data_IF_929468024928
#
_entry.id   IF_929468024928
#
_cell.length_a   1.000
_cell.length_b   1.000
_cell.length_c   1.000
_cell.angle_alpha   90.00
_cell.angle_beta   90.00
_cell.angle_gamma   90.00
#
_symmetry.space_group_name_H-M   'P 1'
#
loop_
_entity.id
_entity.type
_entity.pdbx_description
1 polymer ?
#
# COMPACT_ATOMS: atom_id res chain seq x y z
N UNK A 1 -12.35 31.94 -8.23
CA UNK A 1 -13.03 32.16 -7.00
C UNK A 1 -11.72 31.43 -5.85
N UNK A 2 -12.00 32.19 -4.86
CA UNK A 2 -11.08 31.29 -4.00
C UNK A 2 -11.90 30.46 -2.93
N UNK A 3 -11.52 29.01 -2.93
CA UNK A 3 -12.48 27.91 -2.44
C UNK A 3 -12.19 28.29 -0.77
N UNK A 4 -12.51 29.20 -0.47
CA UNK A 4 -12.60 29.52 1.48
C UNK A 4 -13.74 28.60 2.42
N UNK A 5 -13.68 28.43 3.53
CA UNK A 5 -14.88 28.11 4.37
C UNK A 5 -15.62 28.39 3.99
N UNK A 6 -16.08 29.51 3.70
CA UNK A 6 -17.15 29.85 3.61
C UNK A 6 -17.95 30.02 2.28
N UNK A 7 -17.60 29.54 0.90
CA UNK A 7 -17.89 28.96 0.23
C UNK A 7 -18.56 27.48 0.01
N UNK A 8 -17.50 26.68 0.94
CA UNK A 8 -17.66 24.98 1.23
C UNK A 8 -19.46 25.44 1.73
N UNK A 9 -19.35 26.22 3.08
CA UNK A 9 -20.99 26.42 3.66
C UNK A 9 -21.82 27.33 2.74
N UNK A 10 -21.42 27.76 1.94
CA UNK A 10 -22.71 28.27 0.71
C UNK A 10 -22.92 27.21 -0.17
N UNK A 11 -21.94 26.10 -0.53
CA UNK A 11 -22.43 25.24 -1.64
C UNK A 11 -23.30 23.99 -0.85
N UNK A 12 -22.90 24.33 0.40
CA UNK A 12 -23.63 23.11 1.32
C UNK A 12 -25.37 23.21 1.40
N UNK A 13 -24.96 24.72 1.78
CA UNK A 13 -26.70 25.06 1.82
C UNK A 13 -27.04 25.36 0.30
N UNK A 14 -26.91 25.31 -0.50
CA UNK A 14 -27.29 25.02 -1.69
C UNK A 14 -27.78 23.90 -2.40
N UNK A 15 -27.16 22.87 -2.10
CA UNK A 15 -27.23 21.47 -1.84
C UNK A 15 -28.72 21.37 -1.44
N UNK A 16 -28.55 21.10 0.22
CA UNK A 16 -29.35 20.79 1.32
C UNK A 16 -30.80 22.07 0.79
N UNK A 17 -30.91 23.42 0.23
CA UNK A 17 -31.49 23.84 0.11
C UNK A 17 -32.88 24.05 -1.53
N UNK A 18 -31.70 23.25 -2.33
CA UNK A 18 -32.13 22.96 -3.69
C UNK A 18 -32.99 22.71 -4.64
N UNK A 19 -34.39 22.56 -3.72
CA UNK A 19 -35.63 22.76 -3.97
C UNK A 19 -36.40 23.86 -4.80
N UNK A 20 -35.63 24.92 -4.27
CA UNK A 20 -35.89 25.88 -4.51
C UNK A 20 -35.38 26.40 -6.12
N UNK A 21 -36.55 26.82 -7.15
CA UNK A 21 -36.33 27.24 -8.56
C UNK A 21 -35.73 28.47 -8.27
N UNK A 22 -34.62 28.41 -9.05
CA UNK A 22 -33.79 29.87 -9.88
C UNK A 22 -32.13 30.48 -8.53
N UNK A 23 -32.35 29.31 -8.14
CA UNK A 23 -30.46 29.63 -7.26
C UNK A 23 -30.50 30.63 -6.50
N UNK A 24 -31.47 31.02 -5.38
CA UNK A 24 -30.89 31.88 -4.44
C UNK A 24 -31.34 31.20 -3.67
N UNK A 25 -29.98 31.70 -2.05
CA UNK A 25 -30.31 31.31 -0.95
C UNK A 25 -31.54 31.83 0.02
N UNK A 26 -31.87 30.27 0.76
CA UNK A 26 -33.07 30.50 1.43
C UNK A 26 -32.98 30.29 2.88
N UNK A 27 -33.62 31.04 3.73
CA UNK A 27 -33.53 30.80 5.16
C UNK A 27 -34.56 30.38 5.33
N UNK A 28 -36.02 30.61 5.11
CA UNK A 28 -37.39 30.18 4.90
C UNK A 28 -37.88 28.76 5.32
N UNK A 29 -37.21 28.24 4.39
CA UNK A 29 -37.38 26.78 3.71
C UNK A 29 -37.69 25.77 4.76
N UNK A 30 -38.82 24.71 4.28
CA UNK A 30 -39.06 22.91 5.60
C UNK A 30 -39.51 22.74 3.91
N UNK A 31 -38.40 21.40 4.41
CA UNK A 31 -38.32 19.92 3.32
C UNK A 31 -39.81 19.05 3.49
N UNK A 32 -39.40 18.66 2.56
CA UNK A 32 -41.38 17.62 2.94
C UNK A 32 -40.80 16.65 4.36
N UNK A 33 -39.36 16.74 4.82
CA UNK A 33 -39.19 15.87 6.11
C UNK A 33 -38.95 16.27 7.45
N UNK A 34 -39.78 17.80 7.07
CA UNK A 34 -39.51 18.08 8.03
C UNK A 34 -38.04 19.13 8.65
N UNK A 35 -37.10 18.90 7.62
CA UNK A 35 -35.92 19.75 8.33
C UNK A 35 -36.14 21.26 7.68
N UNK A 36 -35.43 22.26 8.21
CA UNK A 36 -35.91 23.19 8.02
C UNK A 36 -34.24 24.54 7.82
N UNK A 37 -34.45 25.71 6.93
CA UNK A 37 -33.35 26.84 6.97
C UNK A 37 -32.74 26.30 5.96
N UNK A 38 -31.50 27.05 5.72
CA UNK A 38 -31.10 27.11 4.41
C UNK A 38 -29.42 25.54 4.49
N UNK A 39 -29.53 25.08 5.64
CA UNK A 39 -28.58 23.95 5.52
C UNK A 39 -29.48 22.78 5.95
N UNK A 40 -30.67 23.01 6.04
CA UNK A 40 -31.84 21.57 6.45
C UNK A 40 -31.96 20.98 7.68
N UNK A 41 -31.63 21.87 8.89
CA UNK A 41 -31.50 21.73 10.17
C UNK A 41 -32.63 20.82 10.79
N UNK A 42 -32.36 19.29 11.41
CA UNK A 42 -33.11 18.61 12.19
C UNK A 42 -33.47 18.87 13.30
N UNK A 43 -34.51 18.40 14.27
CA UNK A 43 -34.49 18.29 15.60
C UNK A 43 -33.20 18.14 16.44
N UNK A 44 -32.73 16.78 16.16
CA UNK A 44 -31.78 16.38 16.86
C UNK A 44 -30.24 17.09 16.85
N UNK A 45 -29.89 17.65 15.67
CA UNK A 45 -29.05 18.95 15.56
C UNK A 45 -28.76 20.05 16.50
N UNK A 46 -30.11 20.52 16.46
CA UNK A 46 -30.69 21.85 17.30
C UNK A 46 -30.38 21.49 18.81
N UNK A 47 -30.85 20.25 18.87
CA UNK A 47 -30.81 19.87 20.53
C UNK A 47 -29.44 19.63 20.57
N UNK A 48 -29.07 18.99 20.05
CA UNK A 48 -27.02 18.57 20.40
C UNK A 48 -26.32 20.47 20.36
N UNK A 49 -26.91 21.45 19.33
CA UNK A 49 -26.64 22.56 19.85
C UNK A 49 -27.19 23.92 21.02
N UNK A 50 -28.17 23.09 21.50
CA UNK A 50 -28.76 23.54 22.74
C UNK A 50 -30.05 24.78 22.17
N UNK A 51 -30.23 24.73 21.06
CA UNK A 51 -31.69 25.47 20.65
C UNK A 51 -32.72 25.19 20.91
N UNK A 52 -32.81 23.75 21.00
CA UNK A 52 -33.99 22.75 21.19
C UNK A 52 -33.93 22.19 22.11
N UNK A 53 -35.17 21.55 22.47
CA UNK A 53 -34.84 20.85 24.06
C UNK A 53 -36.40 19.85 23.96
N UNK A 54 -35.98 18.17 24.45
CA UNK A 54 -36.94 17.74 24.46
C UNK A 54 -38.21 17.55 25.24
N UNK A 55 -39.13 17.51 24.72
CA UNK A 55 -40.79 17.30 25.71
C UNK A 55 -40.90 15.92 25.33
N UNK A 56 -41.50 15.54 26.07
CA UNK A 56 -42.00 14.25 26.32
C UNK A 56 -42.10 12.95 25.70
N UNK A 57 -41.81 13.59 24.02
CA UNK A 57 -41.27 12.49 23.08
C UNK A 57 -40.13 11.74 23.56
N UNK A 58 -39.57 10.56 22.84
CA UNK A 58 -38.76 9.79 23.12
C UNK A 58 -37.59 9.96 21.51
N UNK A 59 -37.97 10.22 20.59
CA UNK A 59 -37.27 10.19 19.04
C UNK A 59 -37.18 11.70 18.42
N UNK A 60 -35.99 12.18 18.84
CA UNK A 60 -35.56 13.53 18.20
C UNK A 60 -35.48 13.56 16.63
N UNK A 61 -35.59 12.52 16.07
CA UNK A 61 -35.62 11.97 14.48
C UNK A 61 -36.75 12.91 13.91
N UNK A 62 -37.95 12.87 14.27
CA UNK A 62 -39.19 13.51 14.15
C UNK A 62 -39.34 14.88 12.94
N UNK A 63 -38.39 15.53 13.21
CA UNK A 63 -38.15 16.85 12.87
C UNK A 63 -39.74 18.05 12.88
N UNK A 64 -41.04 17.11 13.89
CA UNK A 64 -41.95 18.16 13.90
C UNK A 64 -42.59 19.03 14.82
N UNK A 65 -41.16 19.40 15.56
CA UNK A 65 -41.14 20.81 16.19
C UNK A 65 -41.87 20.86 17.29
N UNK A 66 -42.63 20.03 17.94
CA UNK A 66 -43.73 20.12 18.95
C UNK A 66 -43.03 19.99 20.52
N UNK A 67 -41.65 19.94 20.52
CA UNK A 67 -40.72 20.11 21.89
C UNK A 67 -40.69 21.69 22.51
N UNK A 68 -40.02 22.38 23.18
CA UNK A 68 -39.45 23.46 23.45
C UNK A 68 -38.34 24.02 22.83
N UNK A 69 -38.76 24.96 22.32
CA UNK A 69 -37.30 25.81 22.29
C UNK A 69 -36.41 26.73 23.48
N UNK A 70 -35.10 26.96 23.19
CA UNK A 70 -34.36 27.25 24.89
C UNK A 70 -34.42 28.42 24.74
N UNK A 71 -34.75 29.28 24.02
CA UNK A 71 -34.66 30.87 23.97
C UNK A 71 -32.60 31.37 23.66
N UNK A 72 -32.75 30.18 23.35
CA UNK A 72 -30.33 30.15 22.73
C UNK A 72 -30.25 31.73 22.04
N UNK A 73 -29.64 32.65 21.77
CA UNK A 73 -29.98 33.38 20.78
C UNK A 73 -30.72 34.72 20.30
N UNK A 74 -31.56 34.44 21.21
CA UNK A 74 -33.05 34.67 20.73
C UNK A 74 -34.45 33.98 20.09
N UNK A 75 -33.58 32.68 19.74
CA UNK A 75 -34.49 31.57 19.46
C UNK A 75 -35.66 31.10 20.18
N UNK A 76 -36.97 31.49 19.94
CA UNK A 76 -38.11 30.77 21.24
C UNK A 76 -38.93 30.18 20.45
N UNK A 77 -38.98 29.97 18.83
CA UNK A 77 -39.61 29.10 17.91
C UNK A 77 -39.04 28.80 16.92
N UNK A 78 -39.67 27.93 15.91
CA UNK A 78 -39.28 27.42 14.57
C UNK A 78 -39.65 28.84 13.61
N UNK A 79 -40.81 29.45 13.72
CA UNK A 79 -40.50 31.18 13.51
C UNK A 79 -39.43 31.70 13.56
N UNK A 80 -38.80 32.25 14.71
CA UNK A 80 -37.63 33.10 14.91
C UNK A 80 -36.46 32.53 14.56
N UNK A 81 -36.00 31.06 14.10
CA UNK A 81 -34.95 30.48 13.33
C UNK A 81 -35.36 30.48 11.93
N UNK A 82 -36.26 30.18 11.29
CA UNK A 82 -36.65 30.79 10.00
C UNK A 82 -36.62 32.05 9.43
N UNK A 83 -36.45 32.57 10.41
CA UNK A 83 -36.73 34.07 10.12
C UNK A 83 -35.00 34.88 10.11
N UNK A 84 -34.35 34.30 10.88
CA UNK A 84 -33.11 34.61 11.12
C UNK A 84 -31.74 34.09 10.60
N UNK A 85 -31.28 34.69 9.50
CA UNK A 85 -30.47 33.87 8.55
C UNK A 85 -28.75 33.93 9.29
N UNK A 86 -28.34 35.34 9.62
CA UNK A 86 -27.76 35.06 10.92
C UNK A 86 -27.36 34.01 11.52
N UNK A 87 -28.52 33.89 12.43
CA UNK A 87 -28.60 32.50 13.09
C UNK A 87 -28.14 31.26 12.53
N UNK A 88 -28.66 30.99 11.75
CA UNK A 88 -28.33 29.67 10.56
C UNK A 88 -27.13 29.41 10.39
N UNK A 89 -26.13 30.96 9.65
CA UNK A 89 -25.06 31.01 9.44
C UNK A 89 -24.08 30.68 11.01
N UNK A 90 -24.07 31.30 12.01
CA UNK A 90 -23.62 30.57 13.31
C UNK A 90 -24.10 29.62 13.69
N UNK A 91 -25.04 28.52 13.58
CA UNK A 91 -25.37 27.24 14.06
C UNK A 91 -24.74 26.30 13.32
N UNK A 92 -24.63 26.28 11.58
CA UNK A 92 -23.49 25.92 10.47
C UNK A 92 -22.35 25.81 10.84
N UNK A 93 -21.66 26.80 11.72
CA UNK A 93 -20.29 26.96 11.85
C UNK A 93 -19.94 26.49 13.13
N UNK A 94 -21.18 26.35 14.27
CA UNK A 94 -20.92 25.30 16.15
C UNK A 94 -21.31 23.76 15.44
N UNK A 95 -22.17 23.67 14.75
CA UNK A 95 -22.35 22.56 14.18
C UNK A 95 -20.59 21.86 13.25
N UNK A 96 -20.28 22.29 12.53
CA UNK A 96 -19.19 21.99 11.80
C UNK A 96 -18.23 21.35 12.88
N UNK A 97 -17.87 22.26 14.20
CA UNK A 97 -17.08 22.03 15.16
C UNK A 97 -17.27 20.90 15.87
N UNK A 98 -18.86 20.38 16.18
CA UNK A 98 -19.66 19.35 16.48
C UNK A 98 -18.97 18.12 16.04
N UNK A 99 -19.68 18.06 14.36
CA UNK A 99 -19.18 17.34 13.59
C UNK A 99 -17.92 16.61 13.61
N UNK A 100 -16.88 17.77 13.43
CA UNK A 100 -15.16 17.52 13.45
C UNK A 100 -15.15 16.75 14.93
N UNK A 101 -15.52 17.59 15.83
CA UNK A 101 -15.32 16.30 17.23
C UNK A 101 -15.50 15.05 17.03
N UNK A 102 -16.96 15.05 16.18
CA UNK A 102 -17.08 13.57 16.56
C UNK A 102 -16.18 12.41 15.34
N UNK A 103 -16.11 13.76 14.41
CA UNK A 103 -14.93 12.75 13.58
C UNK A 103 -13.66 12.36 14.07
N UNK A 104 -12.74 13.46 14.77
CA UNK A 104 -11.90 12.69 15.51
C UNK A 104 -11.99 11.88 16.63
N UNK A 105 -13.24 12.20 17.60
CA UNK A 105 -13.42 10.75 18.39
C UNK A 105 -13.32 9.85 18.22
N UNK A 106 -13.68 9.62 17.00
CA UNK A 106 -14.10 8.36 15.94
C UNK A 106 -12.72 7.47 15.83
N UNK A 107 -11.52 8.60 15.51
CA UNK A 107 -10.29 8.41 14.64
C UNK A 107 -10.40 8.05 13.23
N UNK A 108 -11.16 8.57 12.60
CA UNK A 108 -11.49 8.85 11.67
C UNK A 108 -10.60 10.07 10.56
N UNK A 109 -10.36 10.77 11.72
CA UNK A 109 -9.18 12.20 10.73
C UNK A 109 -8.13 11.80 10.38
N UNK A 110 -7.52 10.50 10.71
CA UNK A 110 -6.17 9.81 9.82
C UNK A 110 -6.56 9.63 8.58
N UNK A 111 -8.10 9.45 7.80
CA UNK A 111 -8.60 9.38 6.73
C UNK A 111 -8.03 10.38 5.47
N UNK A 112 -7.62 11.92 6.14
CA UNK A 112 -7.91 12.56 5.55
C UNK A 112 -6.32 12.70 4.55
N UNK A 113 -6.26 13.06 3.52
CA UNK A 113 -5.07 13.11 2.82
C UNK A 113 -4.84 12.18 2.09
N UNK A 114 -5.67 10.79 2.10
CA UNK A 114 -5.43 9.61 1.62
C UNK A 114 -6.57 9.85 0.33
N UNK A 115 -6.08 8.72 -0.75
CA UNK A 115 -6.75 8.50 -1.71
C UNK A 115 -7.55 6.70 -2.00
N UNK A 116 -8.59 6.73 -1.20
CA UNK A 116 -9.00 5.43 -1.19
C UNK A 116 -10.09 5.10 -2.41
N UNK A 117 -9.93 4.32 -3.18
CA UNK A 117 -10.75 3.68 -4.42
C UNK A 117 -10.95 4.48 -5.29
N UNK A 118 -10.16 5.42 -5.98
CA UNK A 118 -9.52 6.83 -6.66
C UNK A 118 -10.23 8.08 -5.75
N UNK A 119 -10.60 7.81 -4.69
CA UNK A 119 -11.55 9.04 -4.11
C UNK A 119 -10.62 9.88 -2.92
N UNK A 120 -10.11 11.43 -3.40
CA UNK A 120 -9.07 11.80 -2.24
C UNK A 120 -10.07 12.19 -0.88
N UNK A 121 -9.81 11.61 -0.12
CA UNK A 121 -10.47 12.26 1.20
C UNK A 121 -10.04 13.69 1.65
N UNK A 122 -11.07 14.17 1.83
CA UNK A 122 -10.89 15.76 2.56
C UNK A 122 -11.74 15.80 3.71
N UNK A 123 -11.12 17.39 4.68
CA UNK A 123 -11.78 17.59 5.60
C UNK A 123 -13.23 17.95 4.84
N UNK A 124 -13.44 18.77 4.16
CA UNK A 124 -15.20 19.21 3.94
C UNK A 124 -15.66 18.31 3.01
N UNK A 125 -15.16 17.13 2.71
CA UNK A 125 -15.73 15.88 1.88
C UNK A 125 -16.83 15.62 2.94
N UNK A 126 -15.01 14.89 4.23
CA UNK A 126 -16.05 14.20 4.97
C UNK A 126 -16.89 14.97 6.22
N UNK A 127 -16.50 16.32 6.17
CA UNK A 127 -17.97 17.00 6.98
C UNK A 127 -19.22 17.26 6.59
N UNK A 128 -18.91 17.16 4.85
CA UNK A 128 -20.30 16.66 3.94
C UNK A 128 -20.86 15.45 4.32
N UNK A 129 -20.54 14.64 4.36
CA UNK A 129 -20.39 13.37 4.86
C UNK A 129 -21.25 13.39 5.96
N UNK A 130 -20.73 13.78 6.49
CA UNK A 130 -21.04 13.94 8.59
C UNK A 130 -22.14 14.51 8.50
N UNK A 131 -22.61 15.64 8.13
CA UNK A 131 -23.64 16.53 7.94
C UNK A 131 -24.96 15.58 7.39
N UNK A 132 -24.74 15.34 6.33
CA UNK A 132 -25.56 14.79 4.78
C UNK A 132 -26.27 13.24 5.94
N UNK A 133 -24.92 12.28 5.90
CA UNK A 133 -25.33 10.99 6.11
C UNK A 133 -24.98 10.56 7.52
N UNK A 134 -24.69 11.31 8.25
CA UNK A 134 -23.99 11.25 9.56
C UNK A 134 -22.74 10.56 9.74
N UNK A 135 -22.35 10.79 10.97
CA UNK A 135 -20.76 10.98 11.64
C UNK A 135 -20.83 9.15 11.77
N UNK A 136 -21.47 8.37 12.33
CA UNK A 136 -21.69 7.20 12.80
C UNK A 136 -21.80 5.67 11.59
N UNK A 137 -22.57 4.81 12.00
CA UNK A 137 -22.61 3.34 11.63
C UNK A 137 -23.71 4.04 10.47
N UNK A 138 -23.69 3.43 8.94
CA UNK A 138 -24.33 3.92 7.48
C UNK A 138 -23.86 5.14 7.39
N UNK A 139 -23.23 5.83 7.91
CA UNK A 139 -22.89 7.14 7.46
C UNK A 139 -20.93 6.97 7.01
N UNK A 140 -20.39 8.41 7.64
CA UNK A 140 -18.79 8.89 7.46
C UNK A 140 -17.99 7.40 7.70
N UNK A 141 -18.62 6.64 8.93
CA UNK A 141 -17.42 5.50 9.58
C UNK A 141 -17.58 4.82 8.81
N UNK A 142 -18.96 4.32 8.34
CA UNK A 142 -18.92 2.55 7.79
C UNK A 142 -18.41 2.73 5.98
N UNK A 143 -18.19 4.79 5.39
CA UNK A 143 -17.58 4.93 3.96
C UNK A 143 -16.37 4.56 4.09
N UNK A 144 -15.29 5.28 5.23
CA UNK A 144 -14.03 5.32 5.06
C UNK A 144 -13.39 3.75 5.78
N UNK A 145 -14.48 3.56 6.97
CA UNK A 145 -13.42 1.89 6.75
C UNK A 145 -14.20 0.95 6.21
N UNK A 146 -15.19 1.21 4.91
CA UNK A 146 -15.24 -0.09 3.78
C UNK A 146 -14.07 0.18 3.04
N UNK A 147 -13.07 1.11 3.16
CA UNK A 147 -12.19 2.04 1.76
C UNK A 147 -13.13 2.50 0.32
N UNK A 148 -13.85 3.47 1.24
CA UNK A 148 -14.74 4.03 0.14
C UNK A 148 -15.78 3.48 -1.39
N UNK A 149 -15.87 2.23 -0.74
CA UNK A 149 -16.22 1.32 -2.13
C UNK A 149 -17.99 1.17 -2.25
N UNK A 150 -18.64 1.74 -0.89
CA UNK A 150 -20.16 1.97 -0.77
C UNK A 150 -20.78 2.13 0.62
N UNK A 151 -21.72 3.43 0.61
CA UNK A 151 -22.23 3.35 1.87
C UNK A 151 -23.57 4.10 1.56
N UNK A 152 -24.76 3.70 1.62
CA UNK A 152 -25.74 4.10 1.80
C UNK A 152 -26.04 5.83 1.58
N UNK A 153 -26.98 6.13 0.54
CA UNK A 153 -27.11 7.41 -0.21
C UNK A 153 -28.28 7.84 0.63
N UNK A 154 -28.08 9.49 0.57
CA UNK A 154 -29.55 9.94 0.85
C UNK A 154 -30.76 9.71 0.37
N UNK A 155 -32.35 10.20 0.81
CA UNK A 155 -33.64 10.08 0.64
C UNK A 155 -33.79 10.26 -0.98
N UNK A 156 -32.70 10.71 -1.60
CA UNK A 156 -32.37 11.55 -2.86
C UNK A 156 -31.90 10.50 -4.06
N UNK A 157 -30.78 9.55 -3.30
CA UNK A 157 -29.71 8.50 -3.61
C UNK A 157 -28.31 9.26 -3.86
N UNK A 158 -27.88 10.50 -3.51
CA UNK A 158 -26.70 11.23 -3.49
C UNK A 158 -25.57 10.30 -2.26
N UNK A 159 -24.80 9.55 -2.59
CA UNK A 159 -23.78 8.82 -1.59
C UNK A 159 -22.92 9.81 -1.22
N UNK A 160 -22.35 8.97 0.19
CA UNK A 160 -21.23 9.14 0.61
C UNK A 160 -19.91 9.65 -0.49
N UNK A 161 -19.77 9.02 -1.68
CA UNK A 161 -18.95 9.17 -2.64
C UNK A 161 -19.09 10.40 -3.32
N UNK A 162 -20.45 11.02 -3.79
CA UNK A 162 -20.93 12.02 -4.41
C UNK A 162 -20.32 13.53 -3.66
N UNK A 163 -20.84 13.44 -2.36
CA UNK A 163 -20.18 14.14 -1.62
C UNK A 163 -19.12 14.43 -1.13
N UNK A 164 -18.28 13.76 -0.82
CA UNK A 164 -16.94 13.22 -0.41
C UNK A 164 -16.43 14.06 -2.05
N UNK A 165 -16.41 14.00 -3.02
CA UNK A 165 -16.13 14.21 -4.97
C UNK A 165 -16.37 15.76 -4.54
N UNK A 166 -17.97 16.20 -4.47
CA UNK A 166 -18.43 17.53 -5.09
C UNK A 166 -17.77 18.66 -4.12
N UNK A 167 -17.40 18.09 -2.40
CA UNK A 167 -16.61 19.30 -2.09
C UNK A 167 -15.68 18.77 -1.37
N UNK A 168 -14.62 18.40 -2.30
CA UNK A 168 -13.56 18.01 -1.81
C UNK A 168 -12.18 19.28 -2.13
N UNK A 169 -12.92 19.78 -2.69
CA UNK A 169 -11.91 21.66 -3.14
C UNK A 169 -11.70 22.96 -2.58
N UNK A 170 -12.63 22.06 -1.32
CA UNK A 170 -12.78 23.43 -0.26
C UNK A 170 -11.39 23.78 0.95
N UNK A 171 -11.70 24.84 1.49
CA UNK A 171 -10.61 24.95 2.44
C UNK A 171 -11.59 24.82 3.80
N UNK A 172 -10.74 24.35 5.42
CA UNK A 172 -11.44 24.38 5.98
C UNK A 172 -10.59 24.97 7.23
N UNK A 173 -11.30 25.25 8.18
CA UNK A 173 -10.50 25.69 9.74
C UNK A 173 -9.95 24.86 10.26
N UNK A 174 -10.17 23.58 9.90
CA UNK A 174 -9.14 22.51 11.06
C UNK A 174 -7.99 21.76 10.81
N UNK A 175 -7.59 21.05 11.71
CA UNK A 175 -6.53 20.44 11.19
C UNK A 175 -6.73 19.00 11.64
N UNK A 176 -5.68 18.29 11.25
CA UNK A 176 -5.51 16.89 11.89
C UNK A 176 -3.99 16.53 12.49
N UNK A 177 -3.86 15.81 13.25
CA UNK A 177 -2.46 15.45 13.46
C UNK A 177 -2.18 14.42 13.52
N UNK A 178 -1.24 14.70 11.97
CA UNK A 178 -0.58 13.46 11.30
C UNK A 178 0.82 12.97 12.13
N UNK A 179 1.19 13.28 13.34
CA UNK A 179 2.30 12.85 14.22
C UNK A 179 2.06 11.72 14.84
N UNK A 180 0.70 11.05 14.92
CA UNK A 180 0.24 9.75 15.73
C UNK A 180 0.49 9.03 14.48
N UNK A 181 1.51 7.49 15.50
CA UNK A 181 1.10 6.32 15.53
C UNK A 181 -0.66 5.56 15.13
N UNK A 182 -1.20 5.94 14.07
CA UNK A 182 -2.29 5.53 13.72
C UNK A 182 -2.21 4.06 12.96
N UNK A 183 -3.69 3.54 12.41
CA UNK A 183 -3.41 2.37 11.72
C UNK A 183 -4.44 2.57 10.60
N UNK A 184 -4.23 2.53 9.39
CA UNK A 184 -5.07 2.94 7.97
C UNK A 184 -5.37 1.96 7.29
N UNK A 185 -6.72 1.71 6.69
CA UNK A 185 -6.94 1.04 6.07
C UNK A 185 -7.50 1.25 4.46
N UNK A 186 -6.69 0.84 3.03
CA UNK A 186 -7.60 1.01 1.76
C UNK A 186 -8.19 0.48 1.79
N UNK A 187 -8.54 -0.68 1.60
CA UNK A 187 -10.17 -1.34 1.53
C UNK A 187 -10.08 -2.38 0.51
N UNK A 188 -10.42 -2.55 -0.52
CA UNK A 188 -10.58 -3.83 -1.83
C UNK A 188 -10.52 -3.03 -3.07
N UNK A 189 -10.11 -1.67 -3.06
CA UNK A 189 -10.00 -0.97 -4.57
C UNK A 189 -8.51 -0.60 -4.22
N UNK A 190 -7.94 0.20 -5.68
CA UNK A 190 -6.70 0.71 -5.78
C UNK A 190 -6.67 2.41 -4.60
N UNK A 191 -5.88 2.28 -3.91
CA UNK A 191 -5.82 2.97 -2.94
C UNK A 191 -3.88 3.27 -2.49
N UNK A 192 -3.91 4.51 -2.55
CA UNK A 192 -3.05 5.65 -1.64
C UNK A 192 -3.25 6.32 -0.18
N UNK A 193 -2.13 5.02 0.47
CA UNK A 193 -2.08 5.48 1.98
C UNK A 193 -0.89 5.86 2.35
N UNK A 194 -0.63 7.18 3.05
CA UNK A 194 -0.04 8.13 3.84
C UNK A 194 0.44 7.41 4.85
N UNK A 195 1.46 7.73 5.62
CA UNK A 195 1.68 7.45 7.21
C UNK A 195 1.95 8.62 7.94
N UNK A 196 2.62 9.63 6.64
CA UNK A 196 2.59 11.07 7.51
C UNK A 196 3.97 10.51 8.70
N UNK A 197 3.97 11.64 9.30
CA UNK A 197 4.79 11.38 10.81
C UNK A 197 3.94 10.43 11.85
N UNK A 198 4.91 9.75 12.43
CA UNK A 198 4.14 8.63 13.52
C UNK A 198 4.56 7.11 13.05
N UNK A 199 5.06 5.84 13.59
CA UNK A 199 4.73 4.52 13.72
C UNK A 199 3.82 4.47 13.07
N UNK A 200 3.18 4.02 11.96
CA UNK A 200 2.24 3.63 11.24
C UNK A 200 1.77 2.15 11.13
N UNK A 201 0.64 1.63 10.82
CA UNK A 201 0.55 0.49 10.03
C UNK A 201 -0.62 0.42 8.59
N UNK A 202 -0.20 0.57 7.92
CA UNK A 202 -0.85 1.03 6.74
C UNK A 202 -1.51 -0.68 5.85
N UNK A 203 -2.75 -0.89 5.81
CA UNK A 203 -3.22 -1.66 5.11
C UNK A 203 -3.77 -1.24 3.78
N UNK A 204 -2.92 -2.36 2.67
CA UNK A 204 -3.82 -1.96 1.29
C UNK A 204 -5.17 -2.60 1.15
N UNK A 205 -5.13 -3.91 1.85
CA UNK A 205 -5.60 -5.16 1.82
C UNK A 205 -5.45 -5.91 0.36
N UNK A 206 -6.36 -4.74 -0.91
CA UNK A 206 -6.28 -5.58 -2.22
C UNK A 206 -6.83 -4.64 -3.22
N UNK A 207 -5.97 -4.24 -4.22
CA UNK A 207 -6.14 -3.73 -5.21
C UNK A 207 -4.71 -3.44 -5.09
N UNK A 208 -4.60 -2.47 -6.54
CA UNK A 208 -3.19 -2.52 -6.92
C UNK A 208 -2.58 -1.00 -6.04
N UNK A 209 -1.89 -0.81 -4.66
CA UNK A 209 -1.93 0.04 -3.91
C UNK A 209 -0.79 1.00 -3.64
N UNK A 210 -0.56 1.96 -3.37
CA UNK A 210 0.86 2.77 -3.15
C UNK A 210 0.16 3.11 -1.38
N UNK A 211 1.63 2.71 -0.65
CA UNK A 211 2.00 2.82 0.59
C UNK A 211 3.46 3.85 0.57
N UNK A 212 2.64 5.02 1.30
CA UNK A 212 4.23 5.82 2.06
C UNK A 212 4.11 5.33 3.50
N UNK A 213 5.45 4.94 3.85
CA UNK A 213 5.33 5.13 5.57
C UNK A 213 5.38 6.50 5.61
N UNK A 214 6.10 7.38 5.24
CA UNK A 214 6.86 8.68 5.25
C UNK A 214 7.89 8.49 6.76
N UNK A 215 8.08 9.22 7.57
CA UNK A 215 8.56 9.40 8.65
C UNK A 215 8.40 8.95 9.86
N UNK A 216 9.24 8.34 10.32
CA UNK A 216 9.48 7.37 11.41
C UNK A 216 9.08 5.62 11.15
N UNK A 217 9.02 5.05 11.83
CA UNK A 217 9.41 3.68 11.57
C UNK A 217 7.95 2.90 11.13
N UNK A 218 7.51 2.31 10.02
CA UNK A 218 5.85 2.13 9.46
C UNK A 218 6.11 0.29 9.66
N UNK A 219 4.99 0.11 9.72
CA UNK A 219 4.58 -1.42 9.13
C UNK A 219 3.77 -1.20 7.88
N UNK A 220 4.01 -1.57 6.74
CA UNK A 220 3.75 -1.67 5.28
C UNK A 220 2.83 -3.25 4.80
N UNK A 221 1.47 -3.01 4.78
CA UNK A 221 0.78 -4.80 4.24
C UNK A 221 0.43 -4.35 3.21
N UNK A 222 0.58 -4.67 2.01
CA UNK A 222 0.29 -4.29 0.48
C UNK A 222 -1.32 -5.38 0.47
N UNK A 223 -0.75 -6.86 0.73
CA UNK A 223 -2.04 -7.23 0.58
C UNK A 223 -2.00 -8.12 -0.59
N UNK A 224 -3.33 -7.82 -1.56
CA UNK A 224 -3.12 -8.87 -2.97
C UNK A 224 -3.60 -7.59 -3.88
N UNK A 225 -1.95 -7.89 -5.03
CA UNK A 225 -2.55 -6.91 -5.82
C UNK A 225 -1.12 -6.70 -6.38
N UNK A 226 -0.90 -5.69 -7.54
CA UNK A 226 0.50 -5.37 -7.47
C UNK A 226 1.11 -4.02 -6.78
N UNK A 227 1.28 -3.94 -5.73
CA UNK A 227 1.15 -2.67 -4.74
C UNK A 227 3.18 -2.09 -4.92
N UNK A 228 2.80 -0.83 -4.71
CA UNK A 228 4.06 0.32 -4.53
C UNK A 228 4.50 0.41 -3.29
N UNK A 229 5.20 0.23 -2.64
CA UNK A 229 6.31 0.80 -1.40
C UNK A 229 7.12 1.79 -1.54
N UNK A 230 6.29 2.87 -1.24
CA UNK A 230 7.42 4.11 -1.38
C UNK A 230 8.37 5.35 -0.48
N UNK A 231 9.54 5.11 -0.64
CA UNK A 231 10.21 5.39 0.43
C UNK A 231 10.42 6.59 -0.23
N UNK A 232 10.87 7.47 0.87
CA UNK A 232 11.30 9.10 0.28
C UNK A 232 12.36 9.14 1.22
N UNK A 233 13.23 10.18 1.59
CA UNK A 233 14.34 10.53 2.28
C UNK A 233 13.68 10.62 3.95
N UNK A 234 14.70 10.01 4.74
CA UNK A 234 13.66 10.41 6.33
C UNK A 234 13.11 9.53 6.46
N UNK A 235 12.76 8.78 5.99
CA UNK A 235 11.86 7.59 5.93
C UNK A 235 12.02 6.23 7.21
N UNK A 236 13.26 6.80 8.05
CA UNK A 236 13.32 5.76 8.87
C UNK A 236 13.52 3.86 8.89
N UNK A 237 13.33 3.58 9.61
CA UNK A 237 13.20 1.81 9.41
C UNK A 237 11.96 1.42 9.18
N UNK A 238 11.29 0.94 8.10
CA UNK A 238 10.17 0.15 7.28
C UNK A 238 10.08 -0.93 7.57
N UNK A 239 8.90 -1.81 7.77
CA UNK A 239 8.94 -2.81 7.64
C UNK A 239 7.83 -3.01 6.09
N UNK A 240 7.86 -3.75 5.28
CA UNK A 240 7.14 -4.11 4.25
C UNK A 240 6.83 -5.92 4.68
N UNK A 241 5.67 -6.17 4.41
CA UNK A 241 5.25 -7.48 4.16
C UNK A 241 3.77 -7.56 3.27
N UNK A 242 4.61 -8.38 2.62
CA UNK A 242 3.66 -8.40 1.03
C UNK A 242 3.42 -10.05 0.72
N UNK A 243 1.98 -9.92 1.22
CA UNK A 243 1.48 -11.94 1.38
C UNK A 243 1.66 -12.07 0.38
N UNK A 244 1.42 -11.59 -0.83
CA UNK A 244 1.46 -12.39 -2.29
C UNK A 244 2.57 -11.99 -3.05
N UNK A 245 3.52 -11.62 -2.51
CA UNK A 245 4.82 -11.28 -2.81
C UNK A 245 4.50 -10.32 -4.28
N UNK A 246 3.81 -9.78 -4.69
CA UNK A 246 3.87 -8.78 -5.66
C UNK A 246 3.50 -7.38 -5.53
N UNK A 247 5.19 -6.51 -5.95
CA UNK A 247 4.46 -5.35 -6.25
C UNK A 247 6.20 -5.01 -6.70
N UNK A 248 6.60 -3.98 -5.87
CA UNK A 248 7.95 -3.18 -6.13
C UNK A 248 8.34 -2.09 -5.09
N UNK A 249 9.58 -2.08 -4.77
CA UNK A 249 10.22 -1.29 -3.81
C UNK A 249 10.78 -0.16 -4.57
N UNK A 250 10.18 1.16 -4.25
CA UNK A 250 10.41 2.47 -4.51
C UNK A 250 11.45 3.41 -4.02
N UNK A 251 12.59 3.90 -4.05
CA UNK A 251 13.73 4.51 -2.61
C UNK A 251 14.00 5.72 -3.45
N UNK A 252 13.41 6.59 -3.21
CA UNK A 252 13.92 8.09 -3.95
C UNK A 252 13.42 8.37 -5.50
N UNK A 253 12.10 7.45 -5.85
CA UNK A 253 11.82 8.00 -7.00
C UNK A 253 12.61 6.50 -7.41
N UNK A 254 13.64 5.62 -7.41
CA UNK A 254 14.33 4.73 -8.05
C UNK A 254 13.18 3.05 -7.29
N UNK A 255 13.04 2.21 -8.61
CA UNK A 255 12.53 1.61 -8.49
C UNK A 255 13.67 0.10 -7.80
N UNK A 256 13.73 -0.08 -6.92
CA UNK A 256 14.63 -0.96 -6.76
C UNK A 256 14.49 -2.50 -7.60
N UNK A 257 14.85 -2.94 -8.36
CA UNK A 257 14.85 -3.83 -9.11
C UNK A 257 16.56 -4.17 -9.96
N UNK A 258 16.74 -5.57 -9.71
CA UNK A 258 18.18 -5.92 -10.53
C UNK A 258 18.63 -7.44 -9.80
N UNK A 259 20.03 -7.81 -10.28
CA UNK A 259 20.67 -8.79 -9.87
C UNK A 259 21.53 -7.90 -9.25
N UNK A 260 21.84 -8.41 -7.62
CA UNK A 260 22.55 -7.86 -6.68
C UNK A 260 23.83 -8.58 -6.47
N UNK A 261 25.17 -8.14 -6.80
CA UNK A 261 26.36 -8.71 -6.93
C UNK A 261 26.96 -8.87 -5.45
N UNK A 262 27.71 -9.94 -4.84
CA UNK A 262 28.29 -9.98 -3.41
C UNK A 262 29.19 -8.73 -3.28
N UNK A 263 29.46 -8.32 -2.32
CA UNK A 263 30.69 -7.50 -1.74
C UNK A 263 31.41 -8.52 -1.30
N UNK A 264 32.84 -8.14 -1.75
CA UNK A 264 33.91 -8.38 -1.32
C UNK A 264 34.10 -7.86 -0.01
N UNK A 265 34.36 -8.41 1.16
CA UNK A 265 34.66 -7.74 2.37
C UNK A 265 35.96 -7.44 2.62
N UNK A 266 36.96 -8.27 1.60
CA UNK A 266 38.59 -8.37 2.06
C UNK A 266 38.85 -8.97 3.17
N UNK A 267 37.82 -9.53 3.81
CA UNK A 267 38.51 -10.41 4.78
C UNK A 267 39.35 -11.78 4.85
N UNK A 268 38.93 -11.94 3.41
CA UNK A 268 40.35 -13.22 2.96
C UNK A 268 41.74 -13.55 3.46
N UNK A 269 42.18 -13.95 4.49
CA UNK A 269 43.81 -14.03 4.50
C UNK A 269 43.66 -15.12 3.75
N UNK A 270 44.47 -15.25 1.95
CA UNK A 270 45.38 -15.53 1.69
C UNK A 270 44.69 -17.10 0.91
N UNK A 271 44.90 -17.27 -0.42
CA UNK A 271 45.23 -18.48 -0.97
C UNK A 271 43.90 -19.45 -0.80
N UNK A 272 42.80 -19.04 -1.92
CA UNK A 272 42.16 -20.01 -1.99
C UNK A 272 40.33 -19.17 -1.51
N UNK A 273 39.65 -19.36 -2.70
CA UNK A 273 38.39 -18.91 -2.46
C UNK A 273 37.97 -18.58 -1.23
N UNK A 274 37.92 -17.17 -1.13
CA UNK A 274 37.41 -16.19 0.04
C UNK A 274 35.76 -16.27 0.18
N UNK A 275 34.88 -16.53 1.06
CA UNK A 275 33.65 -16.51 1.09
C UNK A 275 33.06 -15.26 1.42
N UNK A 276 32.62 -14.28 1.22
CA UNK A 276 32.29 -13.11 1.85
C UNK A 276 31.80 -13.34 3.38
N UNK A 277 32.02 -12.71 4.46
CA UNK A 277 32.01 -12.78 5.68
C UNK A 277 30.46 -12.68 6.31
N UNK A 278 29.97 -11.28 5.47
CA UNK A 278 29.02 -10.59 6.28
C UNK A 278 27.65 -10.43 5.16
N UNK A 279 27.55 -11.64 3.96
CA UNK A 279 26.64 -11.52 3.10
C UNK A 279 25.95 -10.25 2.25
N UNK A 280 27.16 -9.25 2.45
CA UNK A 280 26.01 -7.87 1.66
C UNK A 280 25.98 -8.23 0.22
N UNK A 281 25.39 -7.27 -0.18
CA UNK A 281 25.47 -7.24 -1.83
C UNK A 281 24.70 -5.89 -2.22
N UNK A 282 25.49 -5.72 -3.21
CA UNK A 282 25.75 -4.23 -4.31
C UNK A 282 24.30 -4.48 -5.39
N UNK A 283 23.47 -3.73 -5.40
CA UNK A 283 22.78 -3.12 -6.27
C UNK A 283 22.60 -1.77 -6.72
N UNK A 284 23.09 -1.53 -8.22
CA UNK A 284 23.19 0.03 -8.80
C UNK A 284 22.25 -0.02 -9.70
N UNK A 285 20.75 1.03 -9.27
CA UNK A 285 19.96 1.42 -9.97
C UNK A 285 19.99 2.84 -10.56
N UNK A 286 20.05 3.36 -11.86
CA UNK A 286 19.97 4.97 -12.36
C UNK A 286 21.29 5.59 -11.06
N UNK A 287 22.42 4.60 -11.32
CA UNK A 287 23.64 5.69 -10.44
C UNK A 287 23.41 5.37 -9.15
N UNK A 288 22.51 4.79 -8.26
CA UNK A 288 22.28 4.73 -6.82
C UNK A 288 22.78 3.62 -6.77
N UNK A 289 23.66 3.04 -5.56
CA UNK A 289 24.28 2.25 -5.47
C UNK A 289 23.25 1.55 -3.93
N UNK A 290 22.54 0.50 -3.49
CA UNK A 290 22.10 0.21 -2.78
C UNK A 290 22.95 -1.15 -2.11
N UNK A 291 22.90 -1.03 -0.49
CA UNK A 291 23.54 -2.46 0.23
C UNK A 291 22.32 -3.38 0.31
N UNK A 292 21.91 -4.76 0.41
CA UNK A 292 21.48 -5.75 0.90
C UNK A 292 21.81 -6.70 1.38
N UNK A 293 20.96 -7.37 2.47
CA UNK A 293 21.53 -8.37 2.99
C UNK A 293 19.99 -8.98 3.30
N UNK A 294 20.35 -10.04 3.19
CA UNK A 294 19.71 -11.33 3.85
C UNK A 294 19.91 -12.09 4.48
N UNK A 295 18.87 -12.57 5.56
CA UNK A 295 18.98 -13.54 6.93
C UNK A 295 17.28 -13.92 7.13
N UNK A 296 17.00 -15.38 7.32
CA UNK A 296 15.94 -16.05 7.59
C UNK A 296 15.14 -15.53 6.79
N UNK A 297 14.84 -15.48 5.35
CA UNK A 297 13.64 -14.79 5.08
C UNK A 297 13.15 -13.07 5.29
N UNK A 298 14.16 -12.29 6.04
CA UNK A 298 14.39 -11.09 5.98
C UNK A 298 15.35 -10.64 5.04
N UNK A 299 15.17 -9.64 4.10
CA UNK A 299 15.52 -9.10 3.55
C UNK A 299 15.77 -7.17 3.80
N UNK A 300 16.97 -6.72 3.78
CA UNK A 300 17.35 -5.35 4.57
C UNK A 300 17.65 -4.74 2.96
N UNK A 301 17.76 -3.45 2.69
CA UNK A 301 17.69 -2.47 1.86
C UNK A 301 18.33 -1.07 2.44
N UNK A 302 19.08 -0.77 1.84
CA UNK A 302 19.83 0.60 2.47
C UNK A 302 20.62 1.06 1.46
N UNK A 303 20.71 2.85 1.59
CA UNK A 303 21.81 2.91 0.73
C UNK A 303 23.12 3.71 1.20
N UNK A 304 22.99 2.39 2.41
CA UNK A 304 24.58 3.04 3.27
C UNK A 304 24.61 1.31 3.48
N UNK A 305 26.25 0.35 3.67
CA UNK A 305 26.38 -0.51 4.38
C UNK A 305 26.22 0.00 6.12
N UNK A 306 26.76 1.36 6.20
CA UNK A 306 26.64 1.30 8.10
C UNK A 306 25.02 1.12 8.64
N UNK A 307 23.77 1.83 7.88
CA UNK A 307 22.95 1.61 7.64
C UNK A 307 21.82 0.34 8.29
N UNK A 308 22.78 -0.47 6.97
CA UNK A 308 22.02 -1.73 6.85
C UNK A 308 23.05 -2.40 7.65
N UNK A 309 24.19 -2.95 8.61
CA UNK A 309 24.72 -3.46 9.64
C UNK A 309 23.97 -2.84 10.79
N UNK A 310 24.21 -1.69 10.88
CA UNK A 310 23.23 -1.27 12.15
C UNK A 310 21.81 -1.11 12.49
N UNK A 311 20.75 -1.40 10.91
CA UNK A 311 19.71 -1.28 10.68
C UNK A 311 19.17 -0.14 11.49
N UNK A 312 19.83 1.08 10.96
CA UNK A 312 19.31 2.77 11.54
C UNK A 312 19.48 3.83 10.68
N UNK A 313 18.83 4.68 10.82
CA UNK A 313 18.57 5.49 9.41
C UNK A 313 17.21 4.80 8.50
N UNK A 314 17.76 5.17 7.24
CA UNK A 314 16.59 4.62 6.07
C UNK A 314 17.37 3.18 5.30
N UNK A 315 16.36 2.51 6.20
CA UNK A 315 16.12 0.99 5.97
C UNK A 315 14.90 0.54 5.82
N UNK A 316 14.97 -0.05 4.25
CA UNK A 316 13.70 -0.91 4.18
C UNK A 316 13.84 -2.44 5.19
N UNK A 317 13.12 -2.98 5.54
CA UNK A 317 13.16 -4.42 6.60
C UNK A 317 11.66 -5.64 5.35
N UNK A 318 12.21 -6.02 4.34
CA UNK A 318 11.27 -6.84 3.53
C UNK A 318 10.91 -8.10 4.60
N UNK A 319 9.91 -8.33 5.32
CA UNK A 319 9.82 -9.47 5.73
C UNK A 319 9.38 -11.11 4.88
N UNK A 320 9.45 -11.94 5.22
CA UNK A 320 9.44 -13.64 3.83
C UNK A 320 9.62 -13.11 2.65
N UNK A 321 10.99 -12.21 2.53
CA UNK A 321 11.43 -12.57 1.35
C UNK A 321 11.65 -13.69 0.64
N UNK A 322 11.75 -14.10 -0.89
CA UNK A 322 12.32 -14.73 -1.44
C UNK A 322 12.61 -14.01 -2.43
N UNK A 323 14.11 -14.75 -3.03
CA UNK A 323 14.60 -14.22 -4.13
C UNK A 323 14.34 -14.05 -5.42
N UNK A 324 14.20 -12.67 -6.01
CA UNK A 324 13.20 -12.40 -7.52
C UNK A 324 11.78 -11.61 -6.95
N UNK A 325 11.61 -11.71 -5.61
CA UNK A 325 10.40 -11.61 -5.33
C UNK A 325 10.75 -9.32 -5.61
N UNK A 326 10.00 -8.51 -5.70
CA UNK A 326 10.22 -7.36 -6.48
C UNK A 326 11.06 -7.23 -7.31
N UNK A 327 11.51 -7.84 -8.58
CA UNK A 327 12.51 -8.45 -9.50
C UNK A 327 14.16 -7.86 -8.95
N UNK A 328 13.97 -8.55 -7.32
CA UNK A 328 15.15 -7.87 -6.73
C UNK A 328 16.43 -9.83 -6.25
N UNK A 329 17.14 -9.94 -6.75
CA UNK A 329 17.70 -11.29 -7.32
C UNK A 329 19.30 -11.01 -6.56
N UNK A 330 19.84 -12.02 -5.27
CA UNK A 330 20.67 -11.81 -4.40
C UNK A 330 22.11 -12.74 -5.44
N UNK A 331 22.95 -12.72 -5.41
CA UNK A 331 23.86 -13.53 -5.74
C UNK A 331 24.09 -14.75 -4.62
N UNK A 332 24.45 -15.80 -4.98
CA UNK A 332 24.89 -16.46 -3.49
C UNK A 332 26.56 -16.56 -3.42
N UNK A 333 26.90 -16.77 -2.14
CA UNK A 333 28.48 -17.04 -2.23
C UNK A 333 28.75 -18.27 -2.68
N UNK A 334 30.09 -18.58 -3.36
CA UNK A 334 30.36 -19.59 -3.98
C UNK A 334 30.62 -20.64 -2.64
N UNK A 335 29.98 -22.01 -2.73
CA UNK A 335 30.31 -22.76 -1.83
C UNK A 335 31.20 -23.55 -2.31
N UNK A 336 32.30 -23.79 -1.47
CA UNK A 336 33.18 -24.76 -1.96
C UNK A 336 33.41 -26.36 -2.11
N UNK A 337 32.26 -26.60 -1.43
CA UNK A 337 31.81 -28.09 -1.47
C UNK A 337 30.97 -28.47 -2.83
N UNK A 338 30.65 -27.20 -3.53
CA UNK A 338 30.25 -27.46 -5.09
C UNK A 338 30.90 -27.51 -5.77
N UNK A 339 32.16 -27.35 -5.79
CA UNK A 339 33.43 -27.27 -6.65
C UNK A 339 33.87 -28.72 -6.62
N UNK A 340 33.74 -30.08 -6.01
CA UNK A 340 34.05 -30.87 -5.97
C UNK A 340 33.35 -31.83 -7.23
N UNK A 341 33.80 -31.59 -8.67
CA UNK A 341 33.73 -32.41 -10.07
C UNK A 341 34.21 -33.89 -9.72
N UNK A 342 33.12 -35.06 -9.52
CA UNK A 342 32.93 -36.52 -8.81
C UNK A 342 33.81 -37.15 -10.73
N UNK A 343 34.25 -36.53 -11.43
CA UNK A 343 34.08 -37.14 -12.66
C UNK A 343 35.89 -36.61 -13.45
N UNK A 344 36.73 -35.42 -13.04
CA UNK A 344 38.07 -35.15 -13.22
C UNK A 344 39.07 -36.22 -12.32
N UNK A 345 38.45 -36.94 -11.60
CA UNK A 345 39.36 -37.92 -10.22
C UNK A 345 38.50 -39.22 -11.11
N UNK A 346 39.15 -39.71 -11.85
CA UNK A 346 38.98 -41.07 -12.92
C UNK A 346 38.55 -42.38 -12.10
N UNK A 347 38.15 -42.05 -10.44
CA UNK A 347 37.08 -42.96 -9.61
C UNK A 347 35.84 -42.41 -9.35
N UNK A 348 35.22 -43.38 -10.37
CA UNK A 348 33.92 -43.51 -9.48
C UNK A 348 33.65 -43.76 -8.10
N UNK A 349 33.21 -42.94 -6.87
CA UNK A 349 33.40 -42.86 -5.38
C UNK A 349 32.06 -43.98 -5.31
N UNK A 350 32.04 -45.13 -5.27
CA UNK A 350 30.67 -45.04 -5.23
C UNK A 350 29.65 -45.36 -3.67
N UNK A 351 30.14 -44.56 -2.64
CA UNK A 351 30.53 -44.45 -1.45
C UNK A 351 29.72 -42.85 -1.09
N UNK A 352 29.71 -42.31 -1.80
CA UNK A 352 29.06 -40.55 -1.57
C UNK A 352 27.68 -40.43 -1.83
N UNK A 353 26.90 -40.34 -1.01
CA UNK A 353 25.64 -40.24 -0.78
C UNK A 353 24.87 -38.98 -1.02
N UNK A 354 25.93 -38.36 -1.79
CA UNK A 354 25.12 -36.38 -2.26
C UNK A 354 24.67 -36.50 -3.16
N UNK A 355 23.83 -35.96 -3.78
CA UNK A 355 23.06 -35.43 -5.19
C UNK A 355 24.32 -35.18 -6.37
N UNK A 356 24.01 -36.17 -7.32
CA UNK A 356 24.48 -36.01 -8.36
C UNK A 356 24.63 -35.40 -9.18
N UNK A 357 25.57 -34.17 -9.82
CA UNK A 357 25.87 -32.90 -10.96
C UNK A 357 25.36 -33.94 -12.24
N UNK A 358 24.07 -33.79 -12.43
CA UNK A 358 23.60 -33.77 -14.07
C UNK A 358 23.32 -32.73 -14.58
N UNK A 359 24.06 -32.32 -15.75
CA UNK A 359 24.26 -31.30 -16.22
C UNK A 359 23.10 -30.89 -17.07
N UNK A 360 22.37 -30.01 -17.06
CA UNK A 360 21.33 -29.81 -18.20
C UNK A 360 21.12 -30.01 -19.63
N UNK A 361 20.17 -30.17 -20.14
CA UNK A 361 20.15 -30.73 -21.39
C UNK A 361 20.42 -29.31 -22.59
N UNK A 362 20.97 -29.45 -23.10
CA UNK A 362 21.32 -28.31 -24.17
C UNK A 362 21.57 -28.47 -25.64
N UNK A 363 21.10 -27.62 -26.78
CA UNK A 363 20.86 -28.00 -27.88
C UNK A 363 21.93 -27.08 -28.82
N UNK A 364 22.59 -27.41 -29.21
CA UNK A 364 23.36 -26.89 -30.44
C UNK A 364 22.32 -26.44 -31.66
N UNK A 365 22.08 -25.02 -31.58
CA UNK A 365 21.22 -24.02 -32.29
C UNK A 365 21.62 -23.94 -33.69
N UNK A 366 22.99 -23.57 -33.81
CA UNK A 366 23.51 -23.42 -35.41
C UNK A 366 24.74 -24.28 -36.17
N UNK A 367 24.57 -25.21 -35.64
CA UNK A 367 24.90 -26.35 -35.80
C UNK A 367 26.64 -26.52 -35.79
N UNK A 368 27.60 -26.21 -35.31
CA UNK A 368 28.79 -25.79 -35.11
C UNK A 368 29.37 -26.54 -33.67
N UNK A 369 28.71 -26.73 -32.72
CA UNK A 369 28.78 -27.76 -31.77
C UNK A 369 27.93 -27.28 -30.31
N UNK A 370 28.53 -27.54 -29.42
CA UNK A 370 27.68 -26.75 -28.05
C UNK A 370 28.83 -25.67 -27.58
N UNK A 371 28.52 -24.79 -27.26
CA UNK A 371 29.67 -24.14 -26.45
C UNK A 371 29.23 -23.42 -25.35
N UNK A 372 30.52 -23.15 -24.24
CA UNK A 372 30.25 -22.98 -22.93
C UNK A 372 30.96 -22.00 -22.71
N UNK A 373 30.07 -20.79 -21.93
CA UNK A 373 30.98 -19.66 -21.45
C UNK A 373 31.29 -20.23 -20.11
N UNK A 374 33.17 -20.17 -19.70
CA UNK A 374 33.47 -20.66 -18.46
C UNK A 374 33.09 -19.84 -17.19
N UNK A 375 32.72 -19.93 -16.16
CA UNK A 375 32.46 -19.36 -14.86
C UNK A 375 33.03 -18.29 -14.93
N UNK A 376 34.74 -18.61 -15.33
CA UNK A 376 35.56 -17.19 -15.04
C UNK A 376 35.35 -15.93 -15.74
N UNK A 377 34.39 -16.20 -16.83
CA UNK A 377 33.97 -15.59 -18.09
C UNK A 377 32.61 -15.26 -17.43
N UNK A 378 31.81 -15.73 -17.13
CA UNK A 378 30.28 -15.70 -17.03
C UNK A 378 29.92 -14.53 -15.61
N UNK A 379 28.89 -13.57 -16.48
CA UNK A 379 28.11 -12.85 -15.74
C UNK A 379 26.60 -13.47 -15.34
N UNK A 380 26.81 -14.76 -15.39
CA UNK A 380 25.29 -15.19 -15.26
C UNK A 380 24.82 -15.72 -13.71
N UNK A 381 24.16 -15.75 -13.67
CA UNK A 381 23.73 -15.93 -12.06
C UNK A 381 22.16 -16.71 -12.11
N UNK A 382 22.16 -18.33 -11.72
CA UNK A 382 21.39 -18.74 -11.58
C UNK A 382 21.06 -20.34 -10.83
N UNK A 383 19.87 -20.53 -9.78
CA UNK A 383 19.74 -21.06 -8.67
C UNK A 383 20.31 -22.48 -8.89
N UNK A 384 21.01 -23.03 -8.58
CA UNK A 384 21.31 -24.38 -8.98
C UNK A 384 21.01 -25.60 -8.01
N UNK A 385 20.87 -25.07 -6.60
CA UNK A 385 20.25 -26.36 -5.97
C UNK A 385 19.01 -25.49 -5.54
N UNK A 386 17.76 -24.80 -5.69
CA UNK A 386 16.87 -24.52 -5.77
C UNK A 386 16.88 -24.08 -3.97
N UNK A 387 17.52 -23.36 -3.38
CA UNK A 387 17.58 -22.62 -2.48
C UNK A 387 17.41 -21.27 -1.90
N UNK A 388 16.80 -20.52 -3.48
CA UNK A 388 16.46 -19.56 -3.49
C UNK A 388 17.70 -18.90 -3.85
N UNK A 389 18.42 -18.74 -3.57
CA UNK A 389 19.92 -17.72 -4.06
C UNK A 389 20.34 -18.47 -5.35
N UNK A 390 21.47 -16.95 -6.06
CA UNK A 390 21.56 -17.57 -7.25
C UNK A 390 22.96 -17.52 -7.32
N UNK A 391 23.91 -19.06 -7.35
CA UNK A 391 25.48 -18.85 -7.81
C UNK A 391 25.83 -18.18 -9.16
N UNK A 392 26.89 -17.66 -9.13
CA UNK A 392 27.81 -17.53 -10.94
C UNK A 392 27.99 -19.06 -11.16
N UNK A 393 27.29 -18.71 -12.74
CA UNK A 393 27.37 -20.51 -13.29
C UNK A 393 28.43 -19.74 -14.60
N UNK A 394 28.91 -21.10 -14.78
CA UNK A 394 29.70 -21.62 -16.20
C UNK A 394 28.39 -21.72 -17.18
N UNK A 395 27.96 -21.11 -18.40
CA UNK A 395 26.87 -21.30 -19.20
C UNK A 395 26.99 -21.28 -20.22
N UNK A 396 26.02 -21.54 -21.01
CA UNK A 396 25.75 -22.12 -22.50
C UNK A 396 26.04 -20.85 -23.59
N UNK A 397 26.79 -20.49 -24.45
CA UNK A 397 26.95 -19.92 -25.29
C UNK A 397 25.56 -19.50 -25.80
N UNK A 398 26.16 -17.88 -26.15
CA UNK A 398 24.29 -16.71 -26.92
C UNK A 398 23.92 -17.60 -27.95
N UNK A 399 24.90 -18.52 -28.61
CA UNK A 399 24.28 -18.83 -30.16
C UNK A 399 23.79 -20.27 -29.90
N UNK A 400 24.12 -20.94 -28.86
CA UNK A 400 23.13 -22.28 -28.04
C UNK A 400 21.50 -22.28 -27.29
N UNK A 401 21.33 -22.82 -26.63
CA UNK A 401 20.27 -22.88 -26.18
C UNK A 401 20.08 -23.78 -24.47
N UNK A 402 19.87 -23.84 -23.26
CA UNK A 402 19.40 -24.72 -22.73
C UNK A 402 17.95 -24.73 -22.77
N UNK A 403 17.34 -26.61 -22.64
CA UNK A 403 15.77 -27.05 -22.50
C UNK A 403 15.69 -26.63 -21.52
N UNK A 404 14.49 -26.12 -21.20
CA UNK A 404 14.26 -25.62 -19.57
C UNK A 404 12.31 -25.49 -20.30
N UNK A 405 11.58 -25.78 -19.06
CA UNK A 405 9.91 -26.14 -18.45
C UNK A 405 9.53 -25.41 -17.45
N UNK A 406 9.02 -24.34 -17.67
CA UNK A 406 8.43 -23.00 -16.41
C UNK A 406 7.30 -24.54 -16.19
N UNK A 407 7.63 -25.00 -14.96
CA UNK A 407 6.62 -25.96 -14.29
C UNK A 407 5.97 -25.45 -13.74
N UNK A 408 6.01 -24.13 -12.79
CA UNK A 408 5.62 -23.27 -12.10
C UNK A 408 4.48 -22.52 -12.74
N UNK A 409 4.24 -21.75 -14.05
CA UNK A 409 4.23 -20.73 -14.46
C UNK A 409 3.94 -19.66 -13.88
N UNK A 410 5.51 -19.47 -13.63
CA UNK A 410 6.35 -18.33 -13.15
C UNK A 410 6.16 -16.97 -14.66
N UNK A 411 6.67 -17.16 -15.48
CA UNK A 411 6.91 -16.58 -16.86
C UNK A 411 8.25 -16.20 -17.05
N UNK A 412 9.19 -16.80 -15.84
CA UNK A 412 10.87 -17.10 -16.01
C UNK A 412 11.04 -18.73 -15.82
N UNK A 413 12.56 -18.43 -15.86
CA UNK A 413 13.32 -19.58 -15.42
C UNK A 413 14.17 -19.27 -14.74
N UNK A 414 13.94 -19.61 -12.97
CA UNK A 414 14.79 -19.20 -12.12
C UNK A 414 15.44 -19.90 -11.05
N UNK A 415 15.14 -21.31 -11.10
CA UNK A 415 15.97 -22.45 -10.58
C UNK A 415 16.47 -24.12 -11.19
N UNK A 416 17.25 -24.85 -10.70
CA UNK A 416 17.90 -26.08 -11.17
C UNK A 416 16.19 -26.87 -12.00
N UNK A 417 15.07 -26.71 -11.21
CA UNK A 417 13.88 -27.63 -11.60
C UNK A 417 13.09 -27.19 -12.53
N UNK A 418 13.43 -26.34 -13.27
CA UNK A 418 12.90 -25.80 -14.50
C UNK A 418 13.84 -26.01 -15.68
N UNK A 419 14.48 -26.76 -15.60
CA UNK A 419 15.64 -27.49 -16.83
C UNK A 419 15.41 -28.50 -16.74
N UNK A 420 16.05 -29.31 -17.81
CA UNK A 420 16.00 -30.98 -18.29
C UNK A 420 17.02 -31.05 -17.92
N UNK A 421 17.48 -31.91 -16.57
CA UNK A 421 18.45 -32.43 -16.39
C UNK A 421 18.65 -31.84 -15.46
N UNK A 422 18.46 -32.41 -13.71
CA UNK A 422 19.07 -31.82 -12.25
C UNK A 422 19.64 -32.56 -11.47
N UNK A 423 19.64 -32.33 -10.25
CA UNK A 423 20.19 -33.48 -9.25
C UNK A 423 19.36 -35.13 -8.92
N UNK A 424 18.20 -34.98 -10.06
CA UNK A 424 17.75 -35.99 -9.74
C UNK A 424 17.49 -37.07 -10.85
N UNK A 425 17.33 -36.52 -12.32
CA UNK A 425 17.28 -37.32 -13.29
C UNK A 425 17.96 -36.76 -14.77
N UNK A 426 18.34 -37.34 -15.73
CA UNK A 426 18.98 -37.33 -16.59
C UNK A 426 17.83 -36.24 -17.70
N UNK A 427 18.25 -35.28 -18.24
CA UNK A 427 17.30 -34.40 -19.31
C UNK A 427 16.65 -35.50 -20.17
N UNK A 428 17.18 -36.05 -20.96
CA UNK A 428 16.77 -37.19 -21.67
C UNK A 428 15.91 -38.14 -21.51
N UNK A 429 16.17 -38.42 -20.21
CA UNK A 429 14.79 -38.83 -19.86
C UNK A 429 13.56 -38.52 -19.04
N UNK A 430 13.85 -37.33 -18.83
CA UNK A 430 12.75 -36.66 -18.70
C UNK A 430 11.95 -35.71 -19.47
N UNK A 431 12.72 -35.70 -20.89
CA UNK A 431 11.95 -35.13 -21.81
C UNK A 431 11.42 -36.87 -22.53
N UNK A 432 11.92 -37.56 -22.35
CA UNK A 432 10.83 -38.83 -22.89
C UNK A 432 9.67 -39.03 -22.12
N UNK A 433 9.46 -38.35 -20.88
CA UNK A 433 8.14 -38.39 -20.55
C UNK A 433 7.07 -37.40 -20.61
N UNK A 434 7.30 -37.14 -21.85
CA UNK A 434 6.58 -35.55 -22.62
C UNK A 434 6.36 -36.11 -24.10
N UNK A 435 6.45 -37.42 -24.20
CA UNK A 435 5.85 -38.30 -25.71
C UNK A 435 4.66 -39.04 -25.01
N UNK A 436 3.89 -38.19 -25.74
CA UNK A 436 1.67 -38.55 -25.45
C UNK A 436 1.65 -39.87 -26.57
N UNK A 437 2.59 -40.27 -27.22
CA UNK A 437 1.64 -41.17 -27.84
C UNK A 437 2.61 -42.25 -28.64
#
# INVERSE_FOLDING_TARGET
MTNVYQDFLDALGFRESSSIPGGQQNYDKINPIGFIGKYQWGEAALYDLGYYTKDGDTNLYKNDWTGNWSGKDGINSREDFLNNGQIQEKVILDWMNILWSRITSQGLAKYEGQILNDIQITKTGMLAVAHLLGTGEGGLKTYLESGAVSVGGDDFGTTAKDYMTYFSGYESPFTVNHSLSETISGGSGKDTLNGDEGNDTLYGKGGDDVLYGDENNDTLLGGAGYDTYNFSSAFGVDTVNDSDRSGKIVINGNWVTGDASLVDDGSGEGGGGSTPTNNIHQLSVNGVTYYLKMSSGVLLIAESQESLESVSGDVVVIQGFVNGQFGIKLEEPEDPEFGADPVTDGWRDTRTTGPYRIDPLTLDLDGDGVELVSLENSNTFFDLDADGLRENVGWISSDDGILVYDSNNSGSVDNINELFGDNEALGTVELAQYDDN
#
